data_IF_280360959190
#
_entry.id   IF_280360959190
#
_cell.length_a   1.000
_cell.length_b   1.000
_cell.length_c   1.000
_cell.angle_alpha   90.00
_cell.angle_beta   90.00
_cell.angle_gamma   90.00
#
_symmetry.space_group_name_H-M   'P 1'
#
loop_
_entity.id
_entity.type
_entity.pdbx_description
1 polymer ?
#
# COMPACT_ATOMS: atom_id res chain seq x y z
N UNK A 1 22.39 -5.67 9.33
CA UNK A 1 23.15 -6.71 8.59
C UNK A 1 23.01 -6.64 6.84
N UNK A 2 24.33 -6.35 6.45
CA UNK A 2 24.29 -6.03 4.69
C UNK A 2 24.45 -7.24 3.77
N UNK A 3 23.66 -6.84 2.48
CA UNK A 3 23.84 -8.19 2.18
C UNK A 3 24.26 -8.38 0.70
N UNK A 4 24.72 -9.62 0.32
CA UNK A 4 25.94 -9.66 -0.54
C UNK A 4 24.46 -9.30 -2.12
N UNK A 5 24.73 -9.14 -2.89
CA UNK A 5 24.20 -8.77 -4.50
C UNK A 5 25.15 -8.84 -5.87
N UNK A 6 24.64 -9.44 -6.54
CA UNK A 6 25.70 -9.63 -7.77
C UNK A 6 25.41 -8.14 -8.82
N UNK A 7 24.39 -7.41 -8.24
CA UNK A 7 24.35 -5.66 -8.97
C UNK A 7 24.70 -5.08 -7.89
N UNK A 8 24.96 -3.62 -8.71
CA UNK A 8 25.80 -2.42 -8.03
C UNK A 8 24.33 -2.23 -7.23
N UNK A 9 25.02 -1.57 -5.54
CA UNK A 9 24.16 -1.59 -4.29
C UNK A 9 22.77 -0.32 -4.90
N UNK A 10 21.92 -0.34 -4.67
CA UNK A 10 20.47 0.59 -4.84
C UNK A 10 20.46 1.56 -3.69
N UNK A 11 21.24 0.70 -2.57
CA UNK A 11 20.98 1.38 -1.59
C UNK A 11 22.12 0.56 -0.10
N UNK A 12 22.73 1.28 0.02
CA UNK A 12 23.69 0.68 1.33
C UNK A 12 23.57 1.19 2.67
N UNK A 13 24.06 0.46 3.72
CA UNK A 13 24.04 0.51 5.16
C UNK A 13 25.01 1.82 5.71
N UNK A 14 24.26 2.11 6.07
CA UNK A 14 24.80 3.51 7.19
C UNK A 14 24.83 2.68 8.60
N UNK A 15 26.13 3.24 8.74
CA UNK A 15 26.25 2.25 10.18
C UNK A 15 25.39 3.66 11.12
N UNK A 16 25.18 2.49 12.38
CA UNK A 16 24.87 3.12 13.69
C UNK A 16 25.57 4.53 14.01
N UNK A 17 25.19 5.59 14.65
CA UNK A 17 25.76 6.56 15.62
C UNK A 17 24.76 7.25 16.73
N UNK A 18 25.54 7.17 17.36
CA UNK A 18 24.85 7.92 18.82
C UNK A 18 23.82 8.91 18.25
N UNK A 19 22.60 8.55 19.27
CA UNK A 19 21.65 9.03 19.40
C UNK A 19 21.57 10.18 20.27
N UNK A 20 22.41 10.24 21.30
CA UNK A 20 22.70 11.29 22.28
C UNK A 20 24.13 10.94 22.46
N UNK A 21 24.82 12.17 23.00
CA UNK A 21 24.52 13.86 23.06
C UNK A 21 24.38 14.42 21.65
N UNK A 22 23.35 15.56 21.48
CA UNK A 22 23.19 16.44 20.15
C UNK A 22 24.34 16.16 19.36
N UNK A 23 25.53 16.70 20.47
CA UNK A 23 26.84 17.26 19.45
C UNK A 23 27.51 16.02 19.12
N UNK A 24 26.94 15.01 19.07
CA UNK A 24 27.49 13.41 18.34
C UNK A 24 26.75 12.67 17.71
N UNK A 25 25.75 13.39 17.54
CA UNK A 25 24.66 12.73 16.73
C UNK A 25 24.35 13.00 15.19
N UNK A 26 25.62 12.40 14.51
CA UNK A 26 25.62 12.75 13.58
C UNK A 26 26.37 11.30 13.07
N UNK A 27 26.11 10.93 11.46
CA UNK A 27 27.13 9.79 11.05
C UNK A 27 28.91 10.59 10.55
N UNK A 28 29.99 10.14 10.72
CA UNK A 28 30.70 10.07 10.01
C UNK A 28 31.06 9.50 8.50
N UNK A 29 30.36 8.51 8.28
CA UNK A 29 30.38 7.88 7.94
C UNK A 29 29.20 7.64 6.51
N UNK A 30 29.36 8.55 5.62
CA UNK A 30 28.03 8.94 5.16
C UNK A 30 27.74 7.93 3.59
N UNK A 31 29.04 7.00 3.33
CA UNK A 31 29.01 6.63 2.02
C UNK A 31 29.37 5.21 2.54
N UNK A 32 28.95 4.04 1.92
CA UNK A 32 29.61 2.55 2.01
C UNK A 32 28.93 1.80 0.93
N UNK A 33 29.87 0.71 0.41
CA UNK A 33 29.41 -0.15 -0.40
C UNK A 33 28.59 -1.19 0.16
N UNK A 34 28.32 -1.69 1.47
CA UNK A 34 28.09 -2.45 1.79
C UNK A 34 26.13 -2.33 1.31
N UNK A 35 25.92 -3.40 0.70
CA UNK A 35 24.45 -3.49 0.13
C UNK A 35 23.21 -3.67 1.83
N UNK A 36 22.00 -2.72 1.41
CA UNK A 36 20.78 -3.16 2.17
C UNK A 36 19.62 -3.61 1.62
N UNK A 37 19.72 -3.24 -0.33
CA UNK A 37 18.61 -4.24 -0.28
C UNK A 37 19.42 -4.62 -2.01
N UNK A 38 18.95 -5.78 -2.11
CA UNK A 38 19.36 -5.95 -3.50
C UNK A 38 18.25 -6.40 -4.22
N UNK A 39 18.28 -6.19 -5.54
CA UNK A 39 17.57 -6.55 -6.77
C UNK A 39 17.90 -7.26 -8.17
N UNK A 40 17.23 -7.92 -8.30
CA UNK A 40 17.34 -8.70 -9.13
C UNK A 40 15.90 -8.90 -10.05
N UNK A 41 16.48 -8.98 -11.46
CA UNK A 41 15.37 -9.83 -12.69
C UNK A 41 16.00 -11.05 -13.10
N UNK A 42 14.90 -12.16 -13.19
CA UNK A 42 15.83 -13.49 -13.19
C UNK A 42 14.45 -13.82 -14.33
N UNK A 43 14.47 -13.45 -15.67
CA UNK A 43 13.38 -14.22 -16.76
C UNK A 43 12.39 -12.76 -16.45
N UNK A 44 11.31 -13.62 -16.13
CA UNK A 44 9.92 -13.10 -16.12
C UNK A 44 9.76 -12.47 -14.81
N UNK A 45 10.53 -12.58 -13.80
CA UNK A 45 10.62 -12.36 -12.67
C UNK A 45 11.33 -11.19 -12.05
N UNK A 46 10.61 -10.49 -10.78
CA UNK A 46 11.18 -9.54 -10.46
C UNK A 46 12.09 -9.74 -8.81
N UNK A 47 12.73 -9.74 -8.18
CA UNK A 47 12.53 -9.92 -6.94
C UNK A 47 13.70 -8.67 -5.79
N UNK A 48 13.08 -8.72 -5.03
CA UNK A 48 13.99 -7.59 -4.26
C UNK A 48 13.54 -8.39 -2.46
N UNK A 49 15.17 -8.06 -2.06
CA UNK A 49 15.47 -8.40 -0.72
C UNK A 49 16.20 -7.56 -0.17
N UNK A 50 15.23 -6.89 1.47
CA UNK A 50 15.91 -6.35 2.20
C UNK A 50 16.39 -6.98 3.37
N UNK A 51 17.89 -6.56 3.72
CA UNK A 51 18.92 -7.05 4.39
C UNK A 51 17.91 -6.91 6.38
N UNK A 52 16.90 -5.61 6.20
CA UNK A 52 16.30 -5.48 7.93
C UNK A 52 14.66 -5.72 7.55
N UNK A 53 14.00 -6.14 8.53
CA UNK A 53 12.70 -6.45 9.10
C UNK A 53 12.07 -4.39 8.26
N UNK A 54 11.90 -4.22 6.85
CA UNK A 54 11.14 -2.95 6.53
C UNK A 54 9.59 -3.01 7.38
N UNK A 55 8.57 -3.52 7.32
CA UNK A 55 7.78 -3.66 7.91
C UNK A 55 7.53 -3.25 9.23
N UNK A 56 8.13 -4.35 10.42
CA UNK A 56 8.42 -4.11 11.41
C UNK A 56 9.14 -2.64 11.73
N UNK A 57 9.83 -2.08 11.16
CA UNK A 57 10.65 -0.78 11.38
C UNK A 57 9.63 0.43 10.70
N UNK A 58 9.04 0.06 9.75
CA UNK A 58 7.80 0.96 9.63
C UNK A 58 6.53 1.09 10.98
N UNK A 59 6.31 0.16 11.23
CA UNK A 59 5.20 -0.12 12.44
C UNK A 59 5.46 0.26 13.83
N UNK A 60 6.83 0.26 13.82
CA UNK A 60 7.67 0.55 14.99
C UNK A 60 7.77 2.31 14.86
N UNK A 61 8.41 2.79 13.96
CA UNK A 61 9.00 4.00 13.55
C UNK A 61 7.91 5.44 13.43
N UNK A 62 6.75 4.43 12.39
CA UNK A 62 6.10 5.20 11.55
C UNK A 62 6.42 6.02 10.36
N UNK A 63 8.31 6.34 10.33
CA UNK A 63 8.78 6.98 9.36
C UNK A 63 8.16 6.53 8.12
N UNK A 64 8.00 7.55 7.45
CA UNK A 64 7.68 7.73 5.85
C UNK A 64 8.50 7.25 4.78
N UNK A 65 9.65 7.29 4.78
CA UNK A 65 10.58 6.83 4.03
C UNK A 65 10.70 5.36 3.91
N UNK A 66 10.76 4.42 5.26
CA UNK A 66 10.74 3.14 5.18
C UNK A 66 9.22 2.52 4.15
N UNK A 67 8.19 3.23 4.47
CA UNK A 67 6.98 2.80 3.70
C UNK A 67 7.27 2.83 2.24
N UNK A 68 7.54 4.03 1.91
CA UNK A 68 7.90 4.69 0.54
C UNK A 68 9.01 3.44 -0.33
N UNK A 69 9.83 3.69 0.50
CA UNK A 69 10.17 2.00 -0.13
C UNK A 69 10.02 0.79 -0.64
N UNK A 70 9.29 0.49 0.68
CA UNK A 70 8.28 -0.93 0.25
C UNK A 70 7.39 -0.25 -0.80
N UNK A 71 6.43 0.59 -1.12
CA UNK A 71 5.56 0.82 -1.91
C UNK A 71 6.04 1.16 -3.67
N UNK A 72 7.70 1.85 -4.00
CA UNK A 72 8.31 1.85 -4.93
C UNK A 72 8.67 0.36 -5.14
N UNK A 73 9.28 -0.35 -4.22
CA UNK A 73 9.47 -2.08 -4.45
C UNK A 73 8.25 -2.79 -5.21
N UNK A 74 7.33 -2.66 -4.14
CA UNK A 74 6.24 -3.31 -4.95
C UNK A 74 5.66 -2.31 -6.31
N UNK A 75 5.78 -1.31 -6.72
CA UNK A 75 5.48 -1.06 -7.77
C UNK A 75 6.96 -1.24 -8.61
N UNK A 76 7.51 -1.47 -8.92
CA UNK A 76 8.48 -2.13 -9.72
C UNK A 76 8.64 -3.74 -10.03
N UNK A 77 8.49 -4.44 -8.81
CA UNK A 77 7.93 -6.06 -9.16
C UNK A 77 6.73 -6.25 -9.95
N UNK A 78 5.60 -4.98 -9.76
CA UNK A 78 4.52 -5.59 -10.32
C UNK A 78 4.84 -4.83 -11.72
N UNK A 79 5.87 -3.83 -12.04
CA UNK A 79 5.79 -3.26 -13.49
C UNK A 79 4.66 -2.45 -13.36
N UNK A 80 4.24 -1.71 -12.49
CA UNK A 80 3.54 -0.61 -12.30
C UNK A 80 2.17 -0.97 -12.51
N UNK A 81 1.67 -2.28 -12.34
CA UNK A 81 0.05 -2.94 -12.50
C UNK A 81 -0.12 -2.85 -10.88
N UNK A 82 -1.23 -1.64 -10.66
CA UNK A 82 -2.06 -2.10 -9.57
C UNK A 82 -3.54 -2.49 -9.92
N UNK A 83 -4.21 -3.56 -9.57
CA UNK A 83 -4.81 -4.37 -9.84
C UNK A 83 -6.27 -3.79 -9.18
N UNK A 84 -6.37 -3.12 -8.13
CA UNK A 84 -6.97 -1.94 -7.52
C UNK A 84 -6.67 -0.82 -6.91
N UNK A 85 -7.23 0.56 -7.32
CA UNK A 85 -6.65 1.58 -7.27
C UNK A 85 -7.65 2.43 -6.40
N UNK A 86 -7.44 3.17 -5.07
CA UNK A 86 -8.55 4.20 -4.71
C UNK A 86 -7.55 5.46 -4.74
N UNK A 87 -8.52 6.27 -4.86
CA UNK A 87 -7.98 7.55 -4.76
C UNK A 87 -8.92 8.31 -4.01
N UNK A 88 -8.26 9.27 -3.26
CA UNK A 88 -9.42 9.99 -2.09
C UNK A 88 -8.65 10.67 -0.58
N UNK A 89 -8.80 11.91 -0.01
CA UNK A 89 -8.29 11.81 0.86
C UNK A 89 -8.73 10.90 2.25
N UNK A 90 -7.51 10.62 3.45
CA UNK A 90 -7.62 10.03 4.20
C UNK A 90 -6.51 8.50 3.88
N UNK A 91 -6.84 8.29 5.31
CA UNK A 91 -5.88 6.73 5.61
C UNK A 91 -7.00 5.79 5.22
N UNK A 92 -7.13 4.78 4.14
CA UNK A 92 -8.13 4.09 3.95
C UNK A 92 -6.80 2.56 3.83
N UNK A 93 -7.96 1.39 4.75
CA UNK A 93 -7.16 -0.56 4.04
C UNK A 93 -8.00 -0.54 3.15
N UNK A 94 -7.45 -1.51 1.59
CA UNK A 94 -8.57 -2.10 1.05
C UNK A 94 -8.19 -3.55 1.19
N UNK A 95 -9.35 -4.38 0.75
CA UNK A 95 -8.85 -5.45 0.51
C UNK A 95 -9.61 -5.68 -0.59
N UNK A 96 -9.27 -6.57 -1.56
CA UNK A 96 -9.89 -6.48 -3.05
C UNK A 96 -10.07 -8.83 -3.03
N UNK A 97 -10.93 -8.78 -3.43
CA UNK A 97 -11.23 -10.45 -3.79
C UNK A 97 -12.56 -10.94 -4.69
N UNK A 98 -12.31 -12.11 -4.86
CA UNK A 98 -13.71 -12.73 -6.13
C UNK A 98 -14.08 -13.16 -5.28
N UNK A 99 -15.47 -13.33 -5.06
CA UNK A 99 -16.75 -14.14 -4.68
C UNK A 99 -17.78 -14.62 -5.08
N UNK A 100 -18.59 -15.78 -4.96
CA UNK A 100 -19.08 -16.54 -5.83
C UNK A 100 -20.13 -15.50 -6.93
N UNK A 101 -20.85 -14.57 -6.35
CA UNK A 101 -22.12 -13.80 -7.04
C UNK A 101 -20.60 -12.24 -8.38
N UNK A 102 -19.39 -12.51 -7.72
CA UNK A 102 -19.00 -11.54 -8.80
C UNK A 102 -17.41 -10.93 -7.60
N UNK A 103 -17.31 -9.55 -7.64
CA UNK A 103 -16.12 -8.79 -6.65
C UNK A 103 -16.45 -8.49 -5.50
N UNK A 104 -15.64 -8.30 -4.42
CA UNK A 104 -15.77 -7.16 -3.52
C UNK A 104 -14.57 -6.49 -3.30
N UNK A 105 -15.02 -5.21 -3.13
CA UNK A 105 -13.97 -4.24 -2.76
C UNK A 105 -14.05 -3.64 -1.51
N UNK A 106 -13.48 -3.84 0.28
CA UNK A 106 -13.18 -3.85 1.27
C UNK A 106 -12.65 -2.40 1.30
N UNK A 107 -13.68 -1.61 1.99
CA UNK A 107 -12.86 0.06 2.58
C UNK A 107 -12.84 0.14 3.78
N UNK A 108 -11.97 -0.34 5.13
CA UNK A 108 -11.76 0.16 5.85
C UNK A 108 -11.06 1.45 6.26
N UNK A 109 -11.69 2.24 6.86
CA UNK A 109 -11.17 3.94 7.13
C UNK A 109 -10.10 3.97 8.53
N UNK A 110 -9.14 3.79 8.19
CA UNK A 110 -7.90 3.82 9.14
C UNK A 110 -7.44 5.18 9.51
N UNK A 111 -7.88 6.55 9.20
CA UNK A 111 -7.96 7.59 9.28
C UNK A 111 -8.64 8.08 11.13
N UNK A 112 -7.35 7.50 11.24
CA UNK A 112 -7.45 8.46 13.53
C UNK A 112 -6.19 8.43 13.64
N UNK A 113 -6.29 9.73 14.33
CA UNK A 113 -4.61 10.07 14.84
C UNK A 113 -4.00 9.02 15.44
N UNK A 114 -4.59 8.22 16.10
CA UNK A 114 -3.86 6.79 16.95
C UNK A 114 -3.78 6.05 16.39
N UNK A 115 -3.90 5.83 15.02
CA UNK A 115 -3.87 4.67 13.76
C UNK A 115 -3.34 3.52 14.32
N UNK A 116 -2.11 3.54 15.48
CA UNK A 116 -1.57 2.35 15.87
C UNK A 116 -1.76 1.95 16.98
N UNK A 117 -3.25 2.42 17.60
CA UNK A 117 -3.36 2.18 18.94
C UNK A 117 -4.47 1.56 18.78
N UNK A 118 -5.22 0.57 19.73
CA UNK A 118 -6.42 -0.23 19.99
C UNK A 118 -7.72 0.62 20.17
N UNK A 119 -7.32 1.65 20.99
CA UNK A 119 -8.61 2.55 21.24
C UNK A 119 -8.97 4.00 20.21
N UNK A 120 -10.31 3.82 19.39
CA UNK A 120 -10.99 4.96 18.83
C UNK A 120 -11.87 5.16 19.65
N UNK A 121 -12.39 6.44 19.85
CA UNK A 121 -13.63 6.73 20.18
C UNK A 121 -14.56 7.44 19.21
N UNK A 122 -14.20 7.49 18.73
CA UNK A 122 -14.73 8.37 17.04
C UNK A 122 -13.91 8.42 16.27
N UNK A 123 -15.08 7.83 14.75
CA UNK A 123 -14.22 7.67 13.33
C UNK A 123 -14.38 8.98 12.84
N UNK A 124 -13.12 9.19 12.17
CA UNK A 124 -12.89 10.40 11.28
C UNK A 124 -13.39 10.55 9.74
N UNK A 125 -14.74 10.81 9.35
CA UNK A 125 -14.77 10.01 8.04
C UNK A 125 -14.27 10.40 7.09
N UNK A 126 -14.25 10.28 5.95
CA UNK A 126 -13.42 10.71 4.62
C UNK A 126 -14.98 10.58 3.64
N UNK A 127 -14.44 11.77 2.81
CA UNK A 127 -15.27 11.92 1.45
C UNK A 127 -14.93 10.81 0.49
N UNK A 128 -15.71 10.90 -0.91
CA UNK A 128 -15.41 10.48 -2.12
C UNK A 128 -13.84 9.48 -2.64
N UNK A 129 -13.89 8.44 -2.66
CA UNK A 129 -13.19 7.50 -2.75
C UNK A 129 -13.06 7.24 -4.75
N UNK A 130 -12.44 7.52 -5.39
CA UNK A 130 -12.51 7.40 -6.10
C UNK A 130 -12.34 5.72 -6.98
N UNK A 131 -12.61 4.60 -7.55
CA UNK A 131 -12.02 3.17 -7.14
C UNK A 131 -11.66 2.83 -8.56
N UNK A 132 -10.61 2.41 -8.95
CA UNK A 132 -10.40 1.75 -10.16
C UNK A 132 -9.93 0.58 -9.97
N UNK A 133 -11.10 -0.25 -10.56
CA UNK A 133 -10.90 -2.19 -10.05
C UNK A 133 -10.28 -2.84 -11.47
N UNK A 134 -9.71 -3.66 -11.57
CA UNK A 134 -8.99 -4.43 -13.14
C UNK A 134 -9.25 -5.78 -12.52
N UNK A 135 -11.04 -6.42 -13.03
CA UNK A 135 -11.15 -7.73 -13.24
C UNK A 135 -9.89 -8.93 -13.27
N UNK A 136 -10.16 -9.75 -12.52
CA UNK A 136 -8.98 -10.79 -13.19
C UNK A 136 -8.94 -11.70 -14.43
N UNK A 137 -10.29 -11.71 -14.38
CA UNK A 137 -10.81 -12.17 -16.05
C UNK A 137 -11.78 -11.33 -16.59
N UNK A 138 -11.84 -11.63 -17.97
CA UNK A 138 -13.07 -10.86 -18.47
C UNK A 138 -14.67 -11.45 -17.77
N UNK A 139 -15.26 -10.00 -17.42
CA UNK A 139 -16.65 -10.63 -16.61
C UNK A 139 -17.08 -9.58 -16.99
N UNK A 140 -18.44 -9.19 -16.86
CA UNK A 140 -19.77 -8.40 -17.65
C UNK A 140 -19.91 -8.01 -16.17
N UNK A 141 -19.92 -6.71 -15.54
CA UNK A 141 -20.24 -6.01 -14.33
C UNK A 141 -21.94 -5.95 -14.76
N UNK A 142 -22.80 -6.20 -13.88
CA UNK A 142 -24.33 -5.24 -14.50
C UNK A 142 -24.23 -4.55 -13.30
N UNK A 143 -23.75 -4.58 -11.84
CA UNK A 143 -24.50 -3.67 -10.56
C UNK A 143 -22.96 -3.29 -9.91
N UNK A 144 -22.74 -2.46 -9.55
CA UNK A 144 -22.26 -1.71 -8.44
C UNK A 144 -22.58 -1.50 -6.91
N UNK A 145 -22.58 -2.22 -6.00
CA UNK A 145 -23.60 -1.63 -4.34
C UNK A 145 -22.36 -1.40 -3.22
N UNK A 146 -22.54 -0.34 -2.98
CA UNK A 146 -22.30 -0.27 -1.49
C UNK A 146 -23.19 -0.93 -0.64
N UNK A 147 -22.57 -1.63 -0.15
CA UNK A 147 -23.31 -2.68 1.09
C UNK A 147 -23.72 -1.72 2.04
N UNK A 148 -22.84 -1.26 2.68
CA UNK A 148 -23.00 -0.60 3.94
C UNK A 148 -24.14 0.50 3.87
N UNK A 149 -24.02 1.56 2.75
CA UNK A 149 -25.12 2.19 2.61
C UNK A 149 -26.44 2.07 1.73
N UNK A 150 -26.14 0.62 1.67
CA UNK A 150 -27.73 -0.03 0.30
C UNK A 150 -27.63 0.97 -0.52
N UNK A 151 -26.70 1.23 -1.19
CA UNK A 151 -26.91 2.43 -1.80
C UNK A 151 -26.38 1.56 -3.63
N UNK A 152 -26.71 1.94 -4.89
CA UNK A 152 -26.35 1.33 -6.14
C UNK A 152 -25.46 2.62 -6.25
N UNK A 153 -24.53 2.03 -6.70
CA UNK A 153 -23.15 3.05 -7.54
C UNK A 153 -23.48 3.37 -8.95
N UNK A 154 -23.17 4.50 -9.93
CA UNK A 154 -22.99 4.51 -11.07
C UNK A 154 -21.35 3.77 -10.86
N UNK A 155 -21.43 2.88 -12.32
CA UNK A 155 -20.18 2.39 -12.96
C UNK A 155 -19.73 2.54 -14.43
N UNK A 156 -18.30 2.98 -14.57
CA UNK A 156 -18.27 2.52 -15.85
C UNK A 156 -17.61 1.40 -15.98
N UNK A 157 -17.56 0.59 -17.26
CA UNK A 157 -16.74 -0.59 -17.44
C UNK A 157 -16.22 -0.57 -18.70
N UNK A 158 -15.18 -0.53 -19.21
CA UNK A 158 -14.13 -0.59 -19.85
C UNK A 158 -13.14 -2.30 -20.31
N UNK A 159 -13.87 -3.04 -20.91
CA UNK A 159 -13.51 -4.49 -20.96
C UNK A 159 -13.23 -4.78 -19.38
N UNK A 160 -11.84 -5.26 -19.31
CA UNK A 160 -11.48 -5.56 -17.32
C UNK A 160 -11.03 -4.11 -16.73
N UNK A 161 -11.39 -3.16 -16.75
CA UNK A 161 -11.54 -1.98 -16.20
C UNK A 161 -12.81 -1.37 -15.31
N UNK A 162 -13.56 -1.38 -14.10
CA UNK A 162 -14.21 -1.49 -13.92
C UNK A 162 -14.14 0.37 -12.91
N UNK A 163 -14.72 1.40 -13.07
CA UNK A 163 -14.10 2.65 -12.30
C UNK A 163 -16.26 3.15 -11.63
N UNK A 164 -15.89 3.59 -10.56
CA UNK A 164 -16.90 4.03 -9.55
C UNK A 164 -16.45 4.98 -8.90
N UNK A 165 -17.50 5.46 -7.71
CA UNK A 165 -16.79 6.37 -6.62
C UNK A 165 -17.67 5.48 -5.55
N UNK A 166 -17.13 5.49 -4.28
CA UNK A 166 -18.10 5.85 -2.76
C UNK A 166 -18.24 6.59 -2.50
N UNK A 167 -19.26 7.20 -1.64
CA UNK A 167 -19.11 8.86 -1.76
C UNK A 167 -19.12 9.20 -1.12
N UNK A 168 -18.55 7.97 0.68
CA UNK A 168 -17.98 8.52 2.04
C UNK A 168 -17.85 7.12 2.81
N UNK A 169 -16.53 7.43 3.49
CA UNK A 169 -16.37 6.04 4.68
C UNK A 169 -16.66 6.46 5.99
N UNK A 170 -17.57 5.88 6.58
CA UNK A 170 -17.22 6.35 8.60
C UNK A 170 -16.27 5.56 8.53
N UNK A 171 -16.39 4.29 8.78
CA UNK A 171 -15.39 3.42 9.69
C UNK A 171 -15.44 2.14 8.94
N UNK A 172 -16.00 1.73 7.72
CA UNK A 172 -16.14 0.71 6.96
C UNK A 172 -16.98 0.85 5.66
N UNK A 173 -16.79 0.27 4.32
CA UNK A 173 -17.50 0.44 3.19
C UNK A 173 -17.23 -1.17 2.81
N UNK A 174 -17.93 -1.79 2.16
CA UNK A 174 -17.98 -2.50 0.82
C UNK A 174 -18.41 -2.44 -0.74
N UNK A 175 -17.86 -2.11 -1.41
CA UNK A 175 -18.10 -2.33 -2.90
C UNK A 175 -18.56 -3.71 -3.22
N UNK A 176 -19.94 -4.28 -3.45
CA UNK A 176 -19.59 -5.43 -4.38
C UNK A 176 -20.21 -4.94 -6.16
N UNK A 177 -18.86 -5.37 -6.71
CA UNK A 177 -19.31 -5.74 -7.84
C UNK A 177 -19.69 -7.18 -8.28
N UNK A 178 -21.40 -7.32 -9.36
CA UNK A 178 -22.00 -8.36 -9.62
C UNK A 178 -22.42 -7.97 -10.90
#
# INVERSE_FOLDING_TARGET
>A
VPVRADSAAVMTVVPPYPAYPTEAAYTTTTRTSEAAVAVKEAGNSRLVYFAGDMGRTFWRSGHPDTLRLILNSLDWMLRGRRPVQVEGEGLIEIFAWETEAGFALHLLNMNNPNLHRGVTLRHSPFGEQRVRFELPREARIRRVTALRAGQQLPFRQAGRQVEFTVPGVVDYEAAALE
#
